data_IF_164770762634
#
_entry.id   IF_164770762634
#
_cell.length_a   1.000
_cell.length_b   1.000
_cell.length_c   1.000
_cell.angle_alpha   90.00
_cell.angle_beta   90.00
_cell.angle_gamma   90.00
#
_symmetry.space_group_name_H-M   'P 1'
#
loop_
_entity.id
_entity.type
_entity.pdbx_description
1 polymer ?
#
# COMPACT_ATOMS: atom_id res chain seq x y z
N UNK A 1 2.12 -13.47 6.47
CA UNK A 1 0.90 -13.84 5.53
C UNK A 1 0.46 -13.50 4.60
N UNK A 2 0.46 -14.04 3.01
CA UNK A 2 0.38 -13.24 1.50
C UNK A 2 -1.19 -12.69 1.83
N UNK A 3 -1.31 -11.74 1.44
CA UNK A 3 -3.00 -11.33 1.14
C UNK A 3 -3.59 -12.33 0.12
N UNK A 4 -4.79 -12.39 -0.16
CA UNK A 4 -5.75 -13.40 -1.05
C UNK A 4 -4.81 -12.47 -2.62
N UNK A 5 -5.31 -13.05 -3.63
CA UNK A 5 -5.44 -13.34 -4.91
C UNK A 5 -6.68 -11.86 -5.41
N UNK A 6 -5.78 -10.58 -5.50
CA UNK A 6 -7.68 -9.68 -6.20
C UNK A 6 -7.52 -8.93 -5.03
N UNK A 7 -6.71 -8.94 -3.41
CA UNK A 7 -7.58 -8.08 -2.85
C UNK A 7 -7.65 -6.46 -2.89
N UNK A 8 -8.05 -5.82 -2.53
CA UNK A 8 -7.83 -4.29 -2.34
C UNK A 8 -6.67 -4.03 -1.71
N UNK A 9 -6.07 -3.14 -2.32
CA UNK A 9 -4.65 -2.26 -1.74
C UNK A 9 -5.27 -1.47 -0.83
N UNK A 10 -4.65 -1.25 0.33
CA UNK A 10 -4.61 -0.53 1.98
C UNK A 10 -3.30 0.41 1.69
N UNK A 11 -2.71 1.54 1.31
CA UNK A 11 -1.74 2.36 1.74
C UNK A 11 -1.97 2.90 2.38
N UNK A 12 -0.85 2.87 3.79
CA UNK A 12 -0.85 3.55 4.90
C UNK A 12 0.22 4.91 4.38
N UNK A 13 -0.33 5.94 4.68
CA UNK A 13 0.60 7.05 4.64
C UNK A 13 1.55 7.02 6.17
N UNK A 14 2.82 7.21 5.77
CA UNK A 14 3.60 7.38 7.45
C UNK A 14 3.96 8.89 7.24
N UNK A 15 3.99 9.56 8.08
CA UNK A 15 4.76 10.95 8.36
C UNK A 15 6.03 10.53 8.97
N UNK A 16 7.11 11.73 8.53
CA UNK A 16 8.44 10.97 9.12
C UNK A 16 9.31 10.40 8.36
N UNK A 17 10.72 10.17 8.75
CA UNK A 17 11.43 9.56 8.45
C UNK A 17 11.09 7.98 9.07
N UNK A 18 11.39 6.72 8.31
CA UNK A 18 11.46 5.61 9.18
C UNK A 18 12.77 5.14 10.18
N UNK A 19 12.43 6.03 11.45
CA UNK A 19 12.81 5.74 12.43
C UNK A 19 12.88 4.58 13.43
N UNK A 20 13.16 4.39 14.22
CA UNK A 20 12.45 2.82 15.21
C UNK A 20 11.10 3.17 15.78
N UNK A 21 10.97 4.39 16.67
CA UNK A 21 9.66 4.20 17.04
C UNK A 21 8.62 4.59 15.87
N UNK A 22 9.03 5.23 15.14
CA UNK A 22 7.90 5.67 13.46
C UNK A 22 7.31 4.05 12.89
N UNK A 23 8.85 3.50 12.84
CA UNK A 23 8.31 1.94 12.07
C UNK A 23 7.50 1.31 13.63
N UNK A 24 7.61 1.22 14.55
CA UNK A 24 7.12 0.39 15.32
C UNK A 24 5.63 0.70 15.17
N UNK A 25 5.42 1.93 15.40
CA UNK A 25 3.80 2.25 15.48
C UNK A 25 3.44 2.13 13.54
N UNK A 26 3.70 2.16 13.10
CA UNK A 26 3.40 2.09 11.51
C UNK A 26 3.19 0.04 11.40
N UNK A 27 3.77 0.01 12.01
CA UNK A 27 3.81 -2.01 12.04
C UNK A 27 2.55 -2.27 13.17
N UNK A 28 2.24 -1.63 14.24
CA UNK A 28 1.11 -1.58 15.37
C UNK A 28 -0.15 -0.97 14.56
N UNK A 29 -0.37 0.14 13.50
CA UNK A 29 -1.45 0.29 12.67
C UNK A 29 -1.57 -1.00 11.70
N UNK A 30 -0.99 -1.46 10.77
CA UNK A 30 -0.81 -2.36 9.66
C UNK A 30 -1.25 -3.45 10.59
N UNK A 31 -0.92 -3.74 11.91
CA UNK A 31 -1.19 -5.13 12.46
C UNK A 31 -2.82 -5.39 12.88
N UNK A 32 -3.15 -3.65 13.25
CA UNK A 32 -4.93 -3.71 13.86
C UNK A 32 -5.31 -3.88 12.02
N UNK A 33 -5.34 -3.17 11.27
CA UNK A 33 -5.52 -2.98 9.80
C UNK A 33 -6.39 -4.19 9.28
N UNK A 34 -5.19 -5.00 9.26
CA UNK A 34 -5.28 -6.60 9.07
C UNK A 34 -5.96 -7.61 9.33
N UNK A 35 -6.13 -7.06 10.91
CA UNK A 35 -7.07 -7.58 11.97
C UNK A 35 -8.16 -7.46 11.73
N UNK A 36 -8.38 -5.91 11.66
CA UNK A 36 -9.94 -5.29 11.40
C UNK A 36 -10.67 -5.32 10.06
N UNK A 37 -9.65 -5.58 9.21
CA UNK A 37 -10.10 -5.63 7.57
C UNK A 37 -9.58 -6.83 6.69
N UNK A 38 -9.77 -8.06 7.24
CA UNK A 38 -9.43 -9.01 6.42
C UNK A 38 -9.73 -9.59 5.06
N UNK A 39 -8.61 -9.26 4.46
CA UNK A 39 -8.65 -9.92 3.03
C UNK A 39 -8.01 -8.21 1.94
N UNK A 40 -7.53 -7.17 3.27
CA UNK A 40 -6.67 -6.01 2.48
C UNK A 40 -5.52 -6.50 1.78
N UNK A 41 -4.76 -6.35 1.09
CA UNK A 41 -3.50 -6.09 0.54
C UNK A 41 -2.98 -4.47 1.36
N UNK A 42 -2.29 -4.72 2.15
CA UNK A 42 -1.98 -3.25 3.52
C UNK A 42 -0.28 -3.48 3.02
N UNK A 43 -0.02 -1.95 2.45
CA UNK A 43 1.23 -1.58 2.18
C UNK A 43 1.72 -0.29 3.06
N UNK A 44 2.74 -0.08 3.51
CA UNK A 44 3.25 1.31 4.14
C UNK A 44 3.99 1.58 3.77
N UNK A 45 3.83 3.59 3.47
CA UNK A 45 4.83 3.95 2.65
C UNK A 45 4.81 5.12 3.31
N UNK A 46 6.91 5.77 4.01
CA UNK A 46 7.05 6.86 4.69
C UNK A 46 7.16 8.29 3.58
N UNK A 47 6.70 9.15 4.03
CA UNK A 47 7.14 10.52 3.54
C UNK A 47 8.08 10.76 3.31
N UNK A 48 9.04 11.31 4.27
CA UNK A 48 10.33 11.37 4.41
C UNK A 48 11.55 9.94 4.57
N UNK A 49 11.19 9.26 3.86
CA UNK A 49 12.19 8.02 3.36
C UNK A 49 13.46 8.39 2.50
N UNK A 50 14.41 8.50 2.40
CA UNK A 50 15.36 8.71 1.41
C UNK A 50 15.94 7.42 1.06
N UNK A 51 15.52 6.68 -0.23
CA UNK A 51 16.44 5.57 -1.17
C UNK A 51 17.85 5.85 -1.18
N UNK A 52 18.14 6.58 -0.97
CA UNK A 52 19.85 6.55 -1.24
C UNK A 52 20.44 6.39 0.43
N UNK A 53 19.87 6.16 1.32
CA UNK A 53 19.95 5.99 2.68
C UNK A 53 20.31 4.28 2.97
N UNK A 54 20.96 3.62 3.01
CA UNK A 54 20.92 2.17 2.57
C UNK A 54 19.91 1.51 4.29
N UNK A 55 19.97 2.45 5.38
CA UNK A 55 18.91 1.94 6.10
C UNK A 55 17.58 2.37 5.65
N UNK A 56 16.80 3.37 5.32
CA UNK A 56 16.16 3.54 4.94
C UNK A 56 15.48 2.92 3.21
N UNK A 57 16.32 2.76 2.58
CA UNK A 57 16.06 1.86 1.51
C UNK A 57 15.01 0.71 1.67
N UNK A 58 14.73 -0.18 2.70
CA UNK A 58 14.04 -1.04 3.38
C UNK A 58 12.46 -0.48 3.28
N UNK A 59 12.92 0.81 3.32
CA UNK A 59 11.29 1.51 3.94
C UNK A 59 10.86 2.72 2.79
N UNK A 60 9.88 1.88 1.75
CA UNK A 60 9.86 2.84 0.40
C UNK A 60 9.07 3.93 0.56
N UNK A 61 9.75 4.95 -0.12
CA UNK A 61 8.24 5.92 -0.35
C UNK A 61 7.21 6.16 -0.32
N UNK A 62 6.58 6.84 -0.14
CA UNK A 62 4.93 6.45 -0.33
C UNK A 62 4.83 6.96 -1.66
N UNK A 63 5.17 7.55 -2.51
CA UNK A 63 5.19 7.99 -4.03
C UNK A 63 5.47 6.09 -4.82
N UNK A 64 6.68 5.44 -4.37
CA UNK A 64 6.85 3.95 -5.55
C UNK A 64 5.82 3.29 -4.34
N UNK A 65 5.15 3.41 -3.55
CA UNK A 65 4.22 2.35 -3.06
C UNK A 65 2.96 2.55 -3.62
N UNK A 66 2.55 3.99 -4.04
CA UNK A 66 1.41 4.34 -4.76
C UNK A 66 1.81 3.99 -6.43
N UNK A 67 3.26 4.25 -6.79
CA UNK A 67 3.13 4.12 -8.44
C UNK A 67 3.24 2.44 -8.27
N UNK A 68 3.76 1.64 -7.48
CA UNK A 68 3.61 0.38 -7.58
C UNK A 68 2.18 -0.44 -7.08
N UNK A 69 1.45 -0.21 -6.34
CA UNK A 69 -0.09 -0.57 -6.61
C UNK A 69 -0.73 -0.15 -7.51
N UNK A 70 -0.76 1.33 -8.10
CA UNK A 70 -1.39 1.35 -9.34
C UNK A 70 -0.63 0.83 -10.67
N UNK A 71 0.01 0.11 -10.99
CA UNK A 71 1.01 -0.99 -11.87
C UNK A 71 -0.16 -1.89 -11.22
N UNK A 72 0.04 -2.45 -10.44
CA UNK A 72 -0.54 -4.16 -10.32
C UNK A 72 -2.20 -3.83 -10.41
N UNK A 73 -2.65 -2.55 -9.95
CA UNK A 73 -4.33 -2.07 -10.32
C UNK A 73 -4.37 -2.47 -11.89
N UNK A 74 -3.48 -2.02 -12.81
CA UNK A 74 -3.18 -1.76 -14.52
C UNK A 74 -3.70 -3.18 -14.79
N UNK A 75 -2.43 -4.21 -14.13
CA UNK A 75 -2.32 -5.75 -14.56
C UNK A 75 -3.38 -6.46 -14.25
N UNK A 76 -4.10 -6.18 -13.47
CA UNK A 76 -5.63 -6.89 -12.74
C UNK A 76 -6.57 -6.44 -14.17
N UNK A 77 -7.05 -5.16 -14.17
CA UNK A 77 -7.71 -4.93 -15.19
C UNK A 77 -7.19 -5.30 -16.78
N UNK A 78 -6.29 -5.51 -17.06
CA UNK A 78 -5.81 -5.74 -18.16
C UNK A 78 -6.33 -7.31 -18.13
N UNK A 79 -5.83 -8.23 -17.46
CA UNK A 79 -5.80 -9.86 -17.47
C UNK A 79 -7.88 -9.85 -17.14
N UNK A 80 -8.31 -9.23 -16.25
CA UNK A 80 -9.79 -9.46 -16.60
C UNK A 80 -10.88 -8.60 -17.47
N UNK A 81 -10.20 -7.86 -18.18
CA UNK A 81 -10.91 -7.33 -19.57
C UNK A 81 -10.54 -8.14 -20.92
N UNK A 82 -9.19 -9.16 -20.90
CA UNK A 82 -8.77 -10.07 -21.60
C UNK A 82 -9.75 -11.61 -21.21
N UNK A 83 -10.24 -11.73 -20.20
CA UNK A 83 -11.33 -12.40 -19.45
C UNK A 83 -12.57 -12.56 -19.89
N UNK A 84 -13.01 -10.83 -20.68
CA UNK A 84 -13.99 -10.74 -21.11
C UNK A 84 -15.14 -10.11 -20.23
N UNK A 85 -14.52 -9.75 -18.58
CA UNK A 85 -15.13 -9.19 -17.54
C UNK A 85 -15.12 -7.98 -18.13
N UNK A 86 -16.42 -7.23 -17.68
CA UNK A 86 -17.09 -5.54 -17.95
C UNK A 86 -16.20 -4.59 -16.47
N UNK A 87 -15.08 -4.22 -17.28
CA UNK A 87 -14.23 -4.13 -15.41
C UNK A 87 -15.12 -2.68 -15.58
N UNK A 88 -15.29 -2.18 -14.66
CA UNK A 88 -15.59 -0.29 -14.46
C UNK A 88 -14.35 0.70 -14.53
N UNK A 89 -14.07 2.26 -14.74
CA UNK A 89 -12.89 2.55 -14.66
C UNK A 89 -13.15 2.25 -12.97
N UNK A 90 -12.04 2.47 -11.82
CA UNK A 90 -12.08 2.14 -10.54
C UNK A 90 -11.50 3.60 -10.35
N UNK A 91 -12.35 4.55 -9.34
CA UNK A 91 -12.45 5.42 -8.56
C UNK A 91 -10.73 5.94 -7.82
N UNK A 92 -9.94 4.80 -7.82
CA UNK A 92 -8.29 5.03 -7.30
C UNK A 92 -8.88 4.48 -5.55
N UNK A 93 -7.58 4.42 -4.79
CA UNK A 93 -8.03 4.18 -3.15
C UNK A 93 -8.91 5.44 -2.66
N UNK A 94 -9.40 5.09 -1.91
CA UNK A 94 -10.41 5.82 -0.76
C UNK A 94 -8.98 6.53 -0.10
N UNK A 95 -8.78 7.94 0.21
CA UNK A 95 -7.70 8.42 0.93
C UNK A 95 -8.76 8.44 1.94
N UNK A 96 -7.74 7.98 3.31
CA UNK A 96 -8.34 8.10 4.88
C UNK A 96 -6.53 9.45 5.51
N UNK A 97 -6.90 10.12 5.73
CA UNK A 97 -6.22 10.96 6.12
C UNK A 97 -6.90 11.37 7.65
N UNK A 98 -5.66 10.96 8.75
CA UNK A 98 -5.94 10.79 9.91
C UNK A 98 -5.20 11.97 10.60
N UNK A 99 -5.92 13.35 11.19
CA UNK A 99 -5.30 14.94 11.64
C UNK A 99 -4.58 14.45 12.67
#
# INVERSE_FOLDING_TARGET
MVAPDNAPALVLAVPGTPGKEVRQLADEVTSIARSELPGLDAHVGYLDSEETDPIQAEYPQLSAVLAHVSAQRAERRARAAEAGADVPADDGPAAVVVP
#
